data_IF_677502062117
#
_entry.id   IF_677502062117
#
_cell.length_a   1.000
_cell.length_b   1.000
_cell.length_c   1.000
_cell.angle_alpha   90.00
_cell.angle_beta   90.00
_cell.angle_gamma   90.00
#
_symmetry.space_group_name_H-M   'P 1'
#
loop_
_entity.id
_entity.type
_entity.pdbx_description
1 polymer ?
#
# COMPACT_ATOMS: atom_id res chain seq x y z
N UNK A 1 -12.47 43.55 -12.58
CA UNK A 1 -11.93 42.78 -11.38
C UNK A 1 -12.46 41.89 -10.96
N UNK A 2 -12.78 40.43 -11.16
CA UNK A 2 -13.00 39.67 -10.21
C UNK A 2 -11.96 39.47 -9.07
N UNK A 3 -13.54 39.30 -8.29
CA UNK A 3 -12.96 38.66 -6.87
C UNK A 3 -12.67 36.94 -6.68
N UNK A 4 -11.81 36.73 -6.43
CA UNK A 4 -11.19 35.38 -6.39
C UNK A 4 -11.79 34.77 -4.67
N UNK A 5 -13.22 34.28 -4.77
CA UNK A 5 -13.18 33.32 -3.58
C UNK A 5 -12.43 32.84 -3.43
N UNK A 6 -12.38 32.69 -1.60
CA UNK A 6 -11.40 32.23 -0.88
C UNK A 6 -11.84 30.56 -1.04
N UNK A 7 -11.28 29.35 -1.27
CA UNK A 7 -11.48 28.37 -1.21
C UNK A 7 -11.47 27.62 0.20
N UNK A 8 -12.34 27.55 0.62
CA UNK A 8 -12.51 26.70 2.28
C UNK A 8 -11.66 25.78 2.39
N UNK A 9 -11.21 25.76 2.90
CA UNK A 9 -10.68 24.03 3.31
C UNK A 9 -10.97 23.75 3.93
N UNK A 10 -11.88 22.57 4.71
CA UNK A 10 -12.21 21.63 5.66
C UNK A 10 -10.99 21.44 6.88
N UNK A 11 -11.08 21.60 7.94
CA UNK A 11 -10.40 21.48 8.96
C UNK A 11 -9.83 20.37 8.75
N UNK A 12 -8.39 19.90 9.17
CA UNK A 12 -7.98 18.22 9.22
C UNK A 12 -8.59 17.49 10.51
N UNK A 13 -8.95 17.89 10.91
CA UNK A 13 -9.64 17.11 12.47
C UNK A 13 -11.02 16.27 11.97
N UNK A 14 -11.93 17.34 10.45
CA UNK A 14 -12.98 16.11 10.13
C UNK A 14 -12.92 15.41 9.44
N UNK A 15 -11.64 15.16 8.23
CA UNK A 15 -11.34 14.57 7.35
C UNK A 15 -10.67 13.36 8.28
N UNK A 16 -10.03 13.33 8.98
CA UNK A 16 -9.91 11.57 9.90
C UNK A 16 -10.43 11.26 10.52
N UNK A 17 -11.40 12.04 11.20
CA UNK A 17 -12.89 11.42 11.98
C UNK A 17 -13.62 10.28 11.16
N UNK A 18 -13.73 11.02 9.55
CA UNK A 18 -14.32 10.03 8.49
C UNK A 18 -14.05 9.23 8.12
N UNK A 19 -12.55 9.08 8.06
CA UNK A 19 -11.97 7.80 7.59
C UNK A 19 -12.09 6.39 8.64
N UNK A 20 -11.65 7.12 9.88
CA UNK A 20 -12.19 5.81 11.11
C UNK A 20 -13.40 5.67 11.25
N UNK A 21 -14.47 6.05 11.34
CA UNK A 21 -15.75 5.78 11.23
C UNK A 21 -16.19 4.92 10.00
N UNK A 22 -15.60 5.16 8.58
CA UNK A 22 -16.17 4.17 7.63
C UNK A 22 -15.18 2.94 7.62
N UNK A 23 -14.26 3.13 8.24
CA UNK A 23 -12.97 1.96 8.26
C UNK A 23 -13.68 0.97 9.71
N UNK A 24 -14.46 1.80 10.67
CA UNK A 24 -14.88 1.05 11.56
C UNK A 24 -16.00 0.23 11.12
N UNK A 25 -16.77 0.84 10.58
CA UNK A 25 -17.92 0.35 9.92
C UNK A 25 -17.88 -1.16 8.80
N UNK A 26 -16.74 -0.80 7.80
CA UNK A 26 -16.24 -2.05 7.43
C UNK A 26 -15.52 -3.29 8.25
N UNK A 27 -14.70 -3.08 9.43
CA UNK A 27 -13.99 -4.11 10.14
C UNK A 27 -14.94 -4.45 11.21
N UNK A 28 -15.77 -4.21 11.99
CA UNK A 28 -16.64 -4.82 12.46
C UNK A 28 -18.03 -5.52 12.22
N UNK A 29 -17.56 -6.49 12.63
CA UNK A 29 -19.39 -7.36 12.42
C UNK A 29 -19.66 -6.80 13.68
N UNK A 30 -21.15 -6.35 13.24
CA UNK A 30 -22.19 -6.22 14.43
C UNK A 30 -23.82 -6.84 13.93
N UNK A 31 -24.59 -7.31 14.57
CA UNK A 31 -26.09 -7.23 14.17
C UNK A 31 -26.48 -6.22 13.96
N UNK A 32 -26.27 -4.96 13.89
CA UNK A 32 -26.82 -3.73 14.44
C UNK A 32 -26.38 -3.27 12.63
N UNK A 33 -25.30 -3.02 12.28
CA UNK A 33 -24.84 -2.18 11.30
C UNK A 33 -24.82 -3.13 9.92
N UNK A 34 -26.04 -3.46 9.70
CA UNK A 34 -26.29 -3.41 8.10
C UNK A 34 -25.77 -4.66 7.90
N UNK A 35 -25.91 -5.06 6.43
CA UNK A 35 -25.56 -6.49 5.41
C UNK A 35 -24.33 -6.89 5.05
N UNK A 36 -23.39 -6.17 5.94
CA UNK A 36 -22.27 -7.09 5.75
C UNK A 36 -22.29 -7.81 6.52
N UNK A 37 -22.06 -9.61 5.49
CA UNK A 37 -21.87 -11.25 5.60
C UNK A 37 -20.73 -11.43 6.91
N UNK A 38 -19.69 -10.65 6.90
CA UNK A 38 -18.63 -10.94 6.94
C UNK A 38 -17.62 -9.44 7.47
N UNK A 39 -17.11 -9.32 8.35
CA UNK A 39 -15.92 -8.08 8.49
C UNK A 39 -15.17 -8.26 7.28
N UNK A 40 -14.74 -7.30 6.69
CA UNK A 40 -13.95 -6.80 5.44
C UNK A 40 -12.03 -7.02 5.78
N UNK A 41 -11.49 -6.96 5.27
CA UNK A 41 -9.80 -6.98 5.63
C UNK A 41 -9.56 -5.42 5.86
N UNK A 42 -8.66 -4.71 6.20
CA UNK A 42 -8.13 -3.18 6.27
C UNK A 42 -7.06 -3.41 5.77
N UNK A 43 -6.51 -2.08 4.61
CA UNK A 43 -5.15 -2.03 4.51
C UNK A 43 -5.29 -0.30 4.18
N UNK A 44 -4.58 0.00 5.19
CA UNK A 44 -4.51 1.93 5.16
C UNK A 44 -2.78 2.12 4.81
N UNK A 45 -2.96 3.14 3.45
CA UNK A 45 -1.37 3.58 3.72
C UNK A 45 -1.50 5.08 4.37
N UNK A 46 -0.63 4.76 4.72
CA UNK A 46 -0.01 6.43 5.87
C UNK A 46 1.20 6.87 5.35
N UNK A 47 1.32 8.20 4.82
CA UNK A 47 2.40 9.15 4.66
C UNK A 47 2.52 10.39 5.19
N UNK A 48 3.04 10.96 6.45
CA UNK A 48 3.20 12.27 6.97
C UNK A 48 4.40 12.45 6.94
N UNK A 49 5.49 13.46 6.15
CA UNK A 49 6.63 13.77 5.92
C UNK A 49 6.84 15.11 6.40
N UNK A 50 6.02 15.96 7.29
CA UNK A 50 5.53 17.49 7.73
C UNK A 50 5.31 16.99 9.32
N UNK A 51 4.97 15.99 10.22
CA UNK A 51 4.73 15.64 11.36
C UNK A 51 5.64 14.29 11.86
N UNK A 52 6.87 14.29 11.63
CA UNK A 52 7.82 13.29 12.56
C UNK A 52 7.34 13.47 13.57
N UNK A 53 7.12 11.72 13.71
CA UNK A 53 6.53 11.45 15.47
C UNK A 53 4.99 11.54 15.54
N UNK A 54 4.19 12.16 14.19
CA UNK A 54 2.65 11.97 14.99
C UNK A 54 2.31 10.44 14.17
N UNK A 55 1.29 9.99 14.61
CA UNK A 55 1.25 8.50 14.27
C UNK A 55 -0.39 8.20 13.68
N UNK A 56 -0.54 7.54 12.53
CA UNK A 56 -1.57 7.52 12.26
C UNK A 56 -2.87 7.55 12.78
N UNK A 57 -3.80 8.27 12.36
CA UNK A 57 -5.27 8.25 13.75
C UNK A 57 -5.66 6.56 13.56
N UNK A 58 -5.68 5.98 12.51
CA UNK A 58 -6.05 4.72 12.05
C UNK A 58 -6.31 4.10 13.02
N UNK A 59 -4.45 4.07 13.90
CA UNK A 59 -4.32 3.24 14.83
C UNK A 59 -5.28 3.24 16.11
N UNK A 60 -6.13 4.74 16.43
CA UNK A 60 -7.09 4.68 17.38
C UNK A 60 -8.46 3.53 17.17
N UNK A 61 -8.14 2.90 16.38
CA UNK A 61 -9.26 1.43 16.28
C UNK A 61 -8.71 0.49 16.82
N UNK A 62 -7.49 0.49 17.50
CA UNK A 62 -7.45 -0.55 18.37
C UNK A 62 -8.35 -0.41 19.86
N UNK A 63 -9.06 0.86 20.25
CA UNK A 63 -9.65 1.44 21.07
C UNK A 63 -11.07 0.52 21.16
N UNK A 64 -11.14 0.24 19.55
CA UNK A 64 -12.74 -0.20 19.24
C UNK A 64 -12.78 -1.68 19.34
N UNK A 65 -11.74 -2.02 19.75
CA UNK A 65 -11.43 -3.66 19.43
C UNK A 65 -10.74 -4.45 18.11
N UNK A 66 -10.41 -3.57 17.52
CA UNK A 66 -10.26 -4.30 16.13
C UNK A 66 -8.61 -4.19 16.38
N UNK A 67 -8.22 -5.29 15.66
CA UNK A 67 -6.79 -5.41 15.57
C UNK A 67 -6.23 -4.80 14.76
N UNK A 68 -5.18 -3.78 14.79
CA UNK A 68 -4.53 -3.20 14.06
C UNK A 68 -2.66 -3.28 14.45
N UNK A 69 -2.50 -3.33 12.87
CA UNK A 69 -0.93 -4.00 12.59
C UNK A 69 -0.25 -2.99 11.61
N UNK A 70 0.38 -2.60 12.30
CA UNK A 70 1.60 -1.36 12.02
C UNK A 70 2.62 -1.85 10.95
N UNK A 71 2.83 -0.89 10.16
CA UNK A 71 4.39 -1.69 9.26
C UNK A 71 4.87 -0.40 8.82
N UNK A 72 6.27 -0.34 9.31
CA UNK A 72 7.20 0.95 9.59
C UNK A 72 8.39 0.93 8.41
N UNK A 73 8.83 1.79 8.11
CA UNK A 73 10.13 1.98 7.57
C UNK A 73 11.39 0.87 8.66
N UNK A 74 12.15 0.06 8.44
CA UNK A 74 12.88 -0.51 9.21
C UNK A 74 14.13 1.02 10.10
N UNK A 75 14.59 2.13 9.33
CA UNK A 75 15.23 3.10 10.18
C UNK A 75 14.31 3.81 11.02
N UNK A 76 12.96 3.97 10.79
CA UNK A 76 12.18 4.76 12.16
C UNK A 76 11.34 3.57 13.17
N UNK A 77 11.56 2.59 12.59
CA UNK A 77 10.98 1.56 13.58
C UNK A 77 10.92 1.51 15.01
N UNK A 78 11.95 1.94 15.71
CA UNK A 78 12.04 2.29 17.20
C UNK A 78 11.49 3.41 17.44
N UNK A 79 11.47 4.42 17.10
CA UNK A 79 10.78 5.46 17.45
C UNK A 79 9.05 5.45 16.92
N UNK A 80 8.50 4.78 15.88
CA UNK A 80 7.69 4.51 15.42
C UNK A 80 6.96 3.91 16.28
N UNK A 81 7.36 2.56 17.01
CA UNK A 81 6.65 1.74 17.97
C UNK A 81 6.51 2.63 19.39
N UNK A 82 7.59 3.26 19.87
CA UNK A 82 7.49 4.28 20.82
C UNK A 82 6.07 5.12 20.99
N UNK A 83 6.09 5.86 19.56
CA UNK A 83 4.98 6.72 19.54
C UNK A 83 3.86 6.10 19.22
N UNK A 84 3.42 5.11 18.64
CA UNK A 84 2.14 4.37 18.54
C UNK A 84 1.88 3.89 19.93
N UNK A 85 2.73 2.97 20.58
CA UNK A 85 2.62 2.79 22.15
C UNK A 85 2.11 3.44 22.73
N UNK A 86 2.62 4.81 22.63
CA UNK A 86 2.38 5.53 23.75
C UNK A 86 1.04 6.77 23.42
N UNK A 87 0.40 6.01 22.08
CA UNK A 87 -0.55 7.19 21.80
C UNK A 87 -2.14 6.41 21.55
N UNK A 88 -1.93 5.05 22.47
CA UNK A 88 -2.74 4.12 22.09
C UNK A 88 -2.99 3.09 23.36
N UNK A 89 -4.24 3.24 24.15
CA UNK A 89 -4.43 2.75 25.31
C UNK A 89 -4.76 1.32 25.52
N UNK A 90 -4.46 0.57 24.47
CA UNK A 90 -5.36 -0.94 24.45
C UNK A 90 -4.13 -1.17 23.33
N UNK A 91 -2.79 -1.80 24.06
CA UNK A 91 -1.72 -2.27 23.15
C UNK A 91 -2.05 -3.61 22.76
N UNK A 92 -3.02 -4.55 23.53
CA UNK A 92 -2.71 -5.75 23.27
C UNK A 92 -3.62 -5.94 21.85
N UNK A 93 -4.08 -5.14 21.60
CA UNK A 93 -4.74 -5.11 20.21
C UNK A 93 -3.78 -4.14 18.51
N UNK A 94 -2.70 -3.65 19.30
CA UNK A 94 -1.93 -3.46 18.16
C UNK A 94 -0.14 -4.07 18.18
N UNK A 95 0.17 -4.07 17.05
CA UNK A 95 1.04 -4.98 16.38
C UNK A 95 2.02 -3.75 15.63
N UNK A 96 3.29 -3.13 15.99
CA UNK A 96 4.11 -2.66 15.61
C UNK A 96 5.30 -3.35 15.12
N UNK A 97 5.23 -3.30 13.45
CA UNK A 97 6.20 -4.34 12.84
C UNK A 97 6.88 -3.73 11.84
N UNK A 98 8.53 -3.76 11.54
CA UNK A 98 9.15 -3.65 10.06
C UNK A 98 8.85 -4.12 8.62
N UNK A 99 8.29 -2.93 8.05
CA UNK A 99 7.75 -3.41 6.42
C UNK A 99 9.46 -3.91 6.12
N UNK A 100 9.19 -5.22 5.57
CA UNK A 100 10.68 -5.81 4.83
C UNK A 100 9.79 -6.75 4.13
N UNK A 101 10.04 -6.08 2.69
CA UNK A 101 9.87 -6.87 1.59
C UNK A 101 10.04 -8.21 1.22
N UNK A 102 9.57 -9.84 1.42
CA UNK A 102 10.22 -10.68 0.93
C UNK A 102 10.56 -10.85 0.18
N UNK A 103 11.84 -11.53 -0.13
CA UNK A 103 12.34 -11.64 -1.88
C UNK A 103 11.00 -12.76 -2.58
N UNK A 104 10.59 -13.76 -2.00
CA UNK A 104 9.24 -14.25 -2.21
C UNK A 104 7.64 -13.41 -2.95
N UNK A 105 7.74 -12.15 -2.66
CA UNK A 105 7.05 -11.20 -3.15
C UNK A 105 7.70 -10.84 -4.56
N UNK A 106 8.88 -10.46 -4.47
CA UNK A 106 9.26 -10.00 -5.63
C UNK A 106 8.97 -10.65 -7.26
N UNK A 107 8.35 -9.90 -8.29
CA UNK A 107 7.72 -10.11 -9.47
C UNK A 107 9.25 -9.08 -10.18
N UNK A 108 9.09 -9.54 -12.19
CA UNK A 108 9.92 -9.64 -13.12
C UNK A 108 9.76 -7.89 -12.58
N UNK A 109 8.16 -6.93 -12.89
CA UNK A 109 7.76 -5.70 -12.73
C UNK A 109 7.98 -5.58 -11.50
N UNK A 110 8.14 -5.70 -10.41
CA UNK A 110 7.99 -5.09 -8.99
C UNK A 110 9.57 -4.53 -8.91
N UNK A 111 10.91 -5.79 -9.43
CA UNK A 111 11.99 -5.84 -9.56
C UNK A 111 12.22 -4.62 -10.53
N UNK A 112 11.94 -4.44 -11.42
CA UNK A 112 12.17 -3.02 -12.62
C UNK A 112 11.77 -2.33 -11.65
N UNK A 113 10.24 -1.78 -11.09
CA UNK A 113 10.09 -0.47 -10.76
C UNK A 113 10.99 0.06 -9.27
N UNK A 114 11.50 -1.16 -8.66
CA UNK A 114 12.10 -0.90 -7.57
C UNK A 114 13.99 -0.44 -7.88
N UNK A 115 13.97 -1.08 -9.15
CA UNK A 115 15.58 -0.50 -9.58
C UNK A 115 15.46 1.34 -10.33
N UNK A 116 14.39 1.05 -11.16
CA UNK A 116 14.13 2.69 -12.69
C UNK A 116 13.75 3.34 -11.41
N UNK A 117 14.63 3.95 -10.32
CA UNK A 117 14.30 5.01 -9.44
C UNK A 117 15.50 6.65 -9.67
N UNK A 118 14.57 7.60 -9.74
CA UNK A 118 14.86 8.57 -9.84
C UNK A 118 13.67 9.64 -9.66
N UNK A 119 13.73 10.56 -8.70
CA UNK A 119 13.16 11.86 -8.30
C UNK A 119 13.49 13.24 -8.83
N UNK A 120 15.06 13.14 -9.34
CA UNK A 120 15.64 14.73 -9.79
C UNK A 120 16.37 14.27 -11.15
N UNK A 121 15.68 13.44 -11.86
CA UNK A 121 16.13 13.57 -13.10
C UNK A 121 15.76 12.69 -14.31
N UNK A 122 15.20 13.40 -15.42
CA UNK A 122 14.34 12.79 -16.78
C UNK A 122 15.53 11.96 -17.18
N UNK A 123 16.52 11.85 -16.47
CA UNK A 123 17.31 10.83 -17.32
C UNK A 123 17.41 9.43 -16.67
N UNK A 124 16.68 8.15 -17.63
CA UNK A 124 17.31 6.64 -17.00
C UNK A 124 18.56 6.60 -16.03
N UNK A 125 18.86 6.42 -14.93
CA UNK A 125 20.10 5.72 -14.59
C UNK A 125 20.68 4.76 -16.00
N UNK A 126 22.01 5.17 -16.10
CA UNK A 126 22.83 4.23 -17.06
C UNK A 126 22.83 2.31 -16.57
N UNK A 127 22.57 2.78 -15.41
CA UNK A 127 22.48 0.97 -14.84
C UNK A 127 21.01 0.44 -15.38
N UNK A 128 20.15 0.74 -15.87
CA UNK A 128 18.64 0.63 -16.11
C UNK A 128 18.46 -0.29 -17.32
N UNK A 129 19.68 -0.06 -18.28
CA UNK A 129 19.46 -1.16 -19.40
C UNK A 129 20.28 -2.68 -19.31
N UNK A 130 21.22 -2.71 -18.21
CA UNK A 130 21.68 -3.33 -17.99
C UNK A 130 20.57 -4.56 -17.17
N UNK A 131 19.57 -3.52 -15.91
CA UNK A 131 18.51 -4.13 -15.43
C UNK A 131 17.69 -5.06 -16.27
N UNK A 132 17.15 -3.63 -17.31
CA UNK A 132 16.05 -4.27 -18.01
C UNK A 132 16.80 -5.52 -18.95
N UNK A 133 17.68 -5.35 -19.56
CA UNK A 133 18.60 -6.83 -20.03
C UNK A 133 17.83 -8.28 -19.42
N UNK A 134 18.72 -8.10 -18.08
CA UNK A 134 18.36 -9.01 -16.88
C UNK A 134 16.87 -9.54 -16.38
N UNK A 135 16.15 -8.62 -16.94
CA UNK A 135 14.76 -8.79 -16.19
C UNK A 135 14.18 -9.50 -16.95
N UNK A 136 14.39 -9.13 -18.92
CA UNK A 136 13.82 -9.73 -19.93
C UNK A 136 14.52 -11.36 -20.03
N UNK A 137 15.69 -11.51 -19.95
CA UNK A 137 16.52 -12.49 -20.17
C UNK A 137 15.55 -13.79 -18.74
N UNK A 138 15.40 -13.03 -17.49
CA UNK A 138 14.82 -14.10 -16.62
C UNK A 138 13.06 -14.31 -16.44
N UNK A 139 12.74 -13.54 -17.94
CA UNK A 139 11.12 -13.49 -18.23
C UNK A 139 11.15 -14.55 -19.09
N UNK A 140 11.93 -14.75 -19.64
CA UNK A 140 12.16 -15.94 -20.95
C UNK A 140 12.35 -17.00 -20.18
N UNK A 141 13.41 -17.68 -19.87
CA UNK A 141 13.94 -18.40 -18.79
C UNK A 141 13.10 -18.78 -17.77
N UNK A 142 12.65 -17.67 -17.62
CA UNK A 142 11.96 -18.53 -16.03
C UNK A 142 10.55 -18.85 -16.19
N UNK A 143 9.55 -19.34 -17.56
CA UNK A 143 8.45 -19.86 -17.54
C UNK A 143 7.88 -20.93 -15.89
N UNK A 144 7.01 -20.20 -15.37
CA UNK A 144 6.78 -21.43 -14.27
C UNK A 144 7.24 -20.92 -13.23
N UNK A 145 8.40 -20.37 -13.19
CA UNK A 145 9.27 -20.28 -11.82
C UNK A 145 9.47 -19.29 -10.73
N UNK A 146 8.49 -17.93 -11.66
CA UNK A 146 8.85 -16.42 -10.89
C UNK A 146 9.94 -16.50 -10.95
N UNK A 147 10.31 -15.04 -10.61
CA UNK A 147 11.08 -14.37 -10.48
C UNK A 147 11.58 -14.84 -9.07
N UNK A 148 13.49 -14.92 -9.40
CA UNK A 148 14.53 -15.27 -8.12
C UNK A 148 15.53 -13.96 -7.87
N UNK A 149 15.44 -13.64 -6.66
CA UNK A 149 16.40 -12.59 -6.28
C UNK A 149 17.59 -13.13 -6.30
N UNK A 150 18.29 -14.12 -5.94
CA UNK A 150 19.51 -14.96 -5.53
C UNK A 150 20.13 -14.63 -7.12
N UNK A 151 19.70 -15.18 -7.94
CA UNK A 151 19.73 -15.37 -9.74
C UNK A 151 20.17 -14.24 -10.00
N UNK A 152 18.84 -12.95 -9.75
CA UNK A 152 19.00 -11.61 -9.93
C UNK A 152 20.12 -11.07 -10.13
N UNK A 153 20.68 -10.94 -8.98
CA UNK A 153 22.12 -10.59 -7.95
C UNK A 153 23.09 -11.47 -8.65
N UNK A 154 23.45 -12.63 -9.00
CA UNK A 154 24.24 -13.30 -9.46
C UNK A 154 24.44 -13.00 -11.24
N UNK A 155 23.34 -12.43 -12.01
CA UNK A 155 23.47 -11.85 -13.40
C UNK A 155 23.56 -10.80 -12.99
N UNK A 156 23.26 -9.76 -11.64
CA UNK A 156 24.03 -8.59 -12.46
C UNK A 156 25.67 -8.52 -11.78
N UNK A 157 26.54 -9.31 -11.19
CA UNK A 157 27.38 -9.41 -10.74
C UNK A 157 28.45 -9.88 -12.07
N UNK A 158 27.88 -10.93 -12.88
CA UNK A 158 28.30 -11.31 -13.99
C UNK A 158 27.95 -10.05 -15.21
N UNK A 159 27.18 -9.21 -15.15
CA UNK A 159 26.96 -8.22 -16.71
C UNK A 159 27.97 -7.42 -16.76
N UNK A 160 28.80 -6.85 -15.79
CA UNK A 160 29.89 -6.14 -16.53
C UNK A 160 29.94 -4.68 -16.51
N UNK A 161 28.99 -4.56 -15.80
CA UNK A 161 28.75 -2.55 -15.37
C UNK A 161 30.03 -2.01 -15.44
N UNK A 162 30.18 -0.71 -15.84
CA UNK A 162 30.86 0.06 -15.64
C UNK A 162 31.53 0.50 -14.07
N UNK A 163 32.35 1.37 -14.48
CA UNK A 163 32.87 1.75 -13.09
C UNK A 163 32.09 3.01 -12.69
N UNK A 164 31.19 3.34 -13.48
CA UNK A 164 30.24 4.48 -13.71
C UNK A 164 28.72 4.00 -13.45
N UNK A 165 28.33 3.04 -13.89
CA UNK A 165 27.27 2.49 -13.50
C UNK A 165 27.56 1.69 -11.88
N UNK A 166 28.20 1.16 -12.03
CA UNK A 166 28.24 0.50 -10.69
C UNK A 166 28.18 0.92 -9.18
N UNK A 167 28.74 2.13 -9.17
CA UNK A 167 28.46 3.36 -8.09
C UNK A 167 26.87 3.18 -7.76
N UNK A 168 26.18 4.30 -8.87
CA UNK A 168 24.98 4.16 -8.43
C UNK A 168 23.76 3.14 -8.31
N UNK A 169 24.34 2.18 -9.49
CA UNK A 169 23.21 1.14 -9.13
C UNK A 169 23.97 -0.03 -7.40
N UNK A 170 24.36 -0.06 -6.52
CA UNK A 170 24.75 -0.51 -5.87
C UNK A 170 24.11 0.52 -4.35
N UNK A 171 23.90 1.79 -5.02
CA UNK A 171 23.51 2.72 -4.00
C UNK A 171 21.99 2.29 -3.96
N UNK A 172 21.30 1.98 -4.82
CA UNK A 172 20.55 1.81 -5.20
C UNK A 172 19.56 0.47 -4.63
N UNK A 173 20.64 -0.60 -4.65
CA UNK A 173 20.61 -1.90 -4.54
C UNK A 173 20.86 -1.87 -2.33
N UNK A 174 21.34 -0.91 -1.76
CA UNK A 174 21.43 -0.53 -0.90
C UNK A 174 20.20 -0.42 -0.19
N UNK A 175 19.83 0.76 -0.87
CA UNK A 175 18.37 1.52 -0.56
C UNK A 175 17.43 0.71 -0.48
N UNK A 176 17.14 -0.55 -1.56
CA UNK A 176 16.24 -1.48 -1.86
C UNK A 176 16.41 -2.35 -0.69
N UNK A 177 17.40 -3.16 -0.44
CA UNK A 177 18.13 -3.76 1.01
C UNK A 177 17.30 -3.82 2.43
N UNK A 178 17.01 -1.98 2.54
CA UNK A 178 16.89 -1.43 3.94
C UNK A 178 15.50 -1.72 3.96
N UNK A 179 14.25 -1.83 3.04
CA UNK A 179 13.42 -2.46 2.93
C UNK A 179 12.62 -4.04 2.29
N UNK A 180 14.09 -4.51 2.55
CA UNK A 180 13.60 -6.10 1.67
C UNK A 180 14.16 -6.88 3.66
N UNK A 181 13.86 -7.75 3.44
CA UNK A 181 13.95 -9.08 4.19
C UNK A 181 15.18 -10.06 3.89
N UNK A 182 16.50 -9.73 3.51
CA UNK A 182 17.61 -9.44 2.84
C UNK A 182 18.58 -9.27 3.34
N UNK A 183 20.03 -10.07 3.80
CA UNK A 183 20.07 -11.83 3.34
C UNK A 183 19.03 -12.11 3.79
N UNK A 184 18.44 -13.73 4.19
CA UNK A 184 17.78 -14.57 4.58
C UNK A 184 18.34 -14.37 6.13
N UNK A 185 17.54 -14.70 7.32
CA UNK A 185 18.13 -14.63 8.59
C UNK A 185 17.97 -16.53 8.37
N UNK A 186 18.88 -17.06 9.89
CA UNK A 186 18.74 -18.21 10.21
C UNK A 186 17.30 -19.00 10.78
N UNK A 187 16.21 -17.65 11.15
CA UNK A 187 15.31 -18.26 11.26
C UNK A 187 14.35 -18.35 9.89
N UNK A 188 14.77 -17.46 8.98
CA UNK A 188 14.61 -17.41 7.65
C UNK A 188 14.43 -18.52 6.72
N UNK A 189 15.73 -19.01 6.94
CA UNK A 189 15.74 -20.22 6.09
C UNK A 189 15.13 -21.25 6.97
N UNK A 190 14.82 -21.32 8.55
CA UNK A 190 14.07 -23.18 8.84
C UNK A 190 12.43 -22.95 9.11
N UNK A 191 12.05 -22.00 8.37
CA UNK A 191 10.78 -22.01 7.99
C UNK A 191 10.38 -22.69 6.74
N UNK A 192 9.09 -23.40 6.96
CA UNK A 192 8.65 -24.41 6.12
C UNK A 192 7.90 -23.34 4.83
N UNK A 193 7.48 -21.95 5.44
CA UNK A 193 6.44 -21.47 4.55
C UNK A 193 6.68 -20.09 4.77
N UNK A 194 6.79 -19.29 3.12
CA UNK A 194 7.27 -18.02 2.68
C UNK A 194 7.04 -17.55 3.81
N UNK A 195 7.62 -16.28 4.02
CA UNK A 195 6.97 -14.98 4.50
C UNK A 195 5.98 -14.34 3.48
N UNK A 196 5.17 -13.99 3.83
CA UNK A 196 3.76 -12.67 3.38
C UNK A 196 4.14 -11.59 3.73
N UNK A 197 4.22 -10.43 2.14
CA UNK A 197 4.42 -8.91 2.92
C UNK A 197 3.29 -8.36 3.80
N UNK A 198 2.17 -8.87 3.19
CA UNK A 198 0.64 -8.35 4.12
C UNK A 198 -0.31 -9.81 4.36
N UNK A 199 -0.74 -9.99 5.53
CA UNK A 199 -1.10 -10.93 6.09
C UNK A 199 -2.97 -10.35 6.13
N UNK A 200 -3.41 -10.13 5.51
CA UNK A 200 -5.01 -9.26 5.66
C UNK A 200 -6.00 -10.13 6.19
N UNK A 201 -7.00 -10.05 6.66
CA UNK A 201 -7.60 -10.80 7.74
C UNK A 201 -8.89 -10.28 7.68
N UNK A 202 -9.89 -11.22 8.12
CA UNK A 202 -11.35 -10.01 8.42
C UNK A 202 -11.03 -9.78 9.61
N UNK A 203 -12.09 -8.44 9.42
CA UNK A 203 -11.68 -7.63 10.75
C UNK A 203 -10.51 -7.09 11.52
N UNK A 204 -9.26 -7.38 10.67
CA UNK A 204 -7.95 -6.84 10.73
C UNK A 204 -7.94 -5.38 9.76
N UNK A 205 -6.66 -4.19 10.68
CA UNK A 205 -6.64 -3.23 9.94
C UNK A 205 -4.98 -3.01 9.92
N UNK A 206 -4.33 -3.50 8.79
CA UNK A 206 -2.94 -3.08 8.57
C UNK A 206 -2.69 -1.95 8.18
N UNK A 207 -2.13 -1.39 8.95
CA UNK A 207 -1.31 0.47 8.11
C UNK A 207 0.16 -0.09 7.67
N UNK A 208 0.23 0.64 6.26
CA UNK A 208 1.48 0.69 5.93
C UNK A 208 2.10 2.18 6.35
N UNK A 209 2.73 1.74 7.26
CA UNK A 209 3.04 3.77 7.47
C UNK A 209 4.76 4.02 7.26
N UNK A 210 4.96 4.77 5.99
CA UNK A 210 6.33 5.29 5.47
C UNK A 210 6.45 6.54 5.74
N UNK A 211 6.04 7.14 6.83
CA UNK A 211 6.22 8.91 7.45
C UNK A 211 7.56 8.60 7.87
N UNK A 212 9.02 8.34 7.31
CA UNK A 212 10.24 8.34 7.66
C UNK A 212 11.09 9.62 6.82
N UNK A 213 11.44 10.65 7.45
CA UNK A 213 12.49 11.45 7.20
C UNK A 213 13.71 11.09 6.13
N UNK A 214 14.11 9.56 6.01
CA UNK A 214 14.84 9.32 5.11
C UNK A 214 14.40 8.92 3.94
N UNK A 215 13.36 8.93 3.93
CA UNK A 215 12.54 8.54 2.65
C UNK A 215 11.89 8.86 1.93
N UNK A 216 12.20 9.07 0.80
CA UNK A 216 11.52 10.39 -0.34
C UNK A 216 9.78 9.46 -0.83
N UNK A 217 9.09 10.81 -0.84
CA UNK A 217 7.69 10.55 -1.74
C UNK A 217 7.62 9.38 -2.86
N UNK A 218 8.50 9.50 -3.85
CA UNK A 218 8.68 8.80 -4.65
C UNK A 218 9.12 6.86 -4.25
N UNK A 219 10.26 6.85 -2.96
CA UNK A 219 10.36 5.75 -2.87
C UNK A 219 9.18 5.14 -2.18
N UNK A 220 8.27 5.92 -1.06
CA UNK A 220 6.92 5.50 -0.29
C UNK A 220 6.10 5.38 -1.49
N UNK A 221 5.38 5.77 -2.94
CA UNK A 221 4.86 5.60 -4.01
C UNK A 221 5.29 4.42 -4.39
N UNK A 222 6.13 4.01 -4.63
CA UNK A 222 6.31 2.50 -5.18
C UNK A 222 6.50 1.66 -4.46
N UNK A 223 6.65 1.66 -2.78
CA UNK A 223 6.55 0.83 -1.94
C UNK A 223 4.52 0.24 -1.64
N UNK A 224 4.03 1.90 -2.25
CA UNK A 224 2.72 1.38 -1.45
C UNK A 224 2.35 0.94 -3.50
N UNK A 225 1.93 1.07 -4.32
CA UNK A 225 1.94 0.58 -5.41
C UNK A 225 2.51 -1.07 -5.33
N UNK A 226 3.69 -1.39 -4.87
CA UNK A 226 4.15 -3.33 -4.34
C UNK A 226 3.12 -3.67 -3.15
N UNK A 227 2.91 -3.07 -2.13
CA UNK A 227 1.89 -3.87 -1.54
C UNK A 227 0.08 -3.84 -1.86
N UNK A 228 -0.42 -2.41 -2.35
CA UNK A 228 -1.48 -2.81 -3.20
C UNK A 228 -1.24 -3.46 -4.35
N UNK A 229 -0.15 -4.11 -5.16
CA UNK A 229 -0.19 -4.76 -5.97
C UNK A 229 0.35 -6.07 -5.30
N UNK A 230 0.81 -6.77 -4.33
CA UNK A 230 0.38 -7.98 -3.51
C UNK A 230 -0.78 -8.04 -2.70
N UNK A 231 -1.87 -7.24 -2.65
CA UNK A 231 -3.09 -6.97 -1.60
C UNK A 231 -3.70 -7.85 -3.25
N UNK A 232 -3.74 -7.35 -4.07
CA UNK A 232 -4.77 -7.76 -5.03
C UNK A 232 -4.07 -9.10 -5.74
N UNK A 233 -2.76 -9.43 -5.73
CA UNK A 233 -2.70 -10.99 -6.38
C UNK A 233 -3.19 -11.99 -4.90
N UNK A 234 -2.69 -11.16 -3.80
CA UNK A 234 -3.24 -12.36 -2.17
C UNK A 234 -4.39 -12.05 -2.04
N UNK A 235 -5.47 -11.61 -2.35
CA UNK A 235 -6.76 -11.01 -2.15
C UNK A 235 -7.61 -11.91 -0.72
N UNK A 236 -7.59 -11.32 0.44
CA UNK A 236 -8.28 -12.52 1.42
C UNK A 236 -9.76 -12.91 1.02
N UNK A 237 -9.62 -14.16 1.42
CA UNK A 237 -11.10 -14.99 1.57
C UNK A 237 -12.30 -14.00 1.53
N UNK A 238 -12.25 -12.74 2.29
CA UNK A 238 -13.37 -11.85 2.66
C UNK A 238 -12.99 -11.15 1.41
N UNK A 239 -13.78 -9.75 1.19
CA UNK A 239 -13.82 -8.41 0.52
C UNK A 239 -12.85 -7.20 1.41
N UNK A 240 -12.24 -6.47 0.91
CA UNK A 240 -11.14 -5.90 1.28
C UNK A 240 -11.17 -4.01 1.17
N UNK A 241 -11.38 -3.42 2.35
CA UNK A 241 -11.28 -1.77 1.84
C UNK A 241 -9.55 -1.69 1.60
N UNK A 242 -9.43 -0.79 0.90
CA UNK A 242 -8.18 -0.15 0.93
C UNK A 242 -8.35 1.75 0.74
N UNK A 243 -7.44 2.33 1.24
CA UNK A 243 -7.18 3.87 1.55
C UNK A 243 -5.88 4.29 1.75
N UNK A 244 -5.77 5.26 1.20
CA UNK A 244 -4.46 6.62 1.57
C UNK A 244 -5.00 7.07 2.32
N UNK A 245 -3.94 7.55 3.55
CA UNK A 245 -4.69 8.46 4.12
C UNK A 245 -3.50 9.50 3.88
N UNK A 246 -3.70 10.99 4.32
CA UNK A 246 -2.97 12.12 4.07
C UNK A 246 -2.70 12.15 2.59
N UNK A 247 -3.67 11.76 1.62
CA UNK A 247 -3.18 11.54 0.01
C UNK A 247 -2.80 12.42 -0.54
N UNK A 248 -3.27 13.95 -0.34
CA UNK A 248 -2.80 14.95 -0.77
C UNK A 248 -1.12 15.15 -0.82
N UNK A 249 -0.52 14.30 0.09
CA UNK A 249 1.03 14.14 0.64
C UNK A 249 1.52 13.72 -1.03
N UNK A 250 1.13 12.48 -1.27
CA UNK A 250 1.42 11.54 -1.84
C UNK A 250 0.99 12.15 -3.19
N UNK A 251 -0.30 12.56 -3.85
CA UNK A 251 -0.59 12.74 -4.81
C UNK A 251 -0.14 13.87 -5.71
N UNK A 252 0.96 15.24 -4.61
CA UNK A 252 0.68 16.46 -5.44
C UNK A 252 2.47 16.27 -5.84
N UNK A 253 3.21 15.38 -4.89
CA UNK A 253 4.69 15.25 -5.29
C UNK A 253 5.46 14.43 -6.21
N UNK A 254 4.62 13.66 -7.37
CA UNK A 254 5.67 12.51 -8.14
C UNK A 254 5.13 12.12 -9.53
N UNK A 255 5.21 11.63 -10.28
CA UNK A 255 4.92 10.88 -11.42
C UNK A 255 4.59 9.54 -10.98
N UNK A 256 5.06 9.08 -9.80
CA UNK A 256 4.89 7.59 -9.34
C UNK A 256 3.78 7.61 -8.57
N UNK A 257 3.91 8.96 -7.58
CA UNK A 257 2.31 9.23 -7.27
C UNK A 257 1.03 9.62 -8.30
N UNK A 258 1.60 9.78 -9.59
CA UNK A 258 -0.15 10.15 -10.37
C UNK A 258 -0.04 9.21 -10.68
N UNK A 259 0.80 7.38 -10.87
CA UNK A 259 0.50 6.49 -11.49
C UNK A 259 0.12 5.31 -10.43
N UNK A 260 0.11 5.87 -9.25
CA UNK A 260 -0.69 5.44 -8.05
C UNK A 260 -2.16 5.40 -7.91
N UNK A 261 -2.55 7.22 -7.99
CA UNK A 261 -3.59 7.46 -7.66
C UNK A 261 -4.50 7.14 -9.34
N UNK A 262 -4.06 6.81 -10.54
CA UNK A 262 -4.47 6.34 -11.98
C UNK A 262 -4.84 4.60 -11.31
N UNK A 263 -4.13 4.08 -10.78
CA UNK A 263 -4.69 2.75 -10.60
C UNK A 263 -5.10 2.33 -9.38
N UNK A 264 -5.57 3.38 -8.43
CA UNK A 264 -6.44 3.67 -7.50
C UNK A 264 -7.84 4.10 -8.22
N UNK A 265 -7.82 5.13 -8.86
CA UNK A 265 -9.34 5.98 -9.87
C UNK A 265 -9.79 4.70 -10.85
N UNK A 266 -8.91 4.27 -11.90
CA UNK A 266 -9.24 3.13 -12.86
C UNK A 266 -9.92 1.78 -12.26
N UNK A 267 -9.90 1.23 -11.08
CA UNK A 267 -10.96 0.49 -10.46
C UNK A 267 -11.89 1.04 -9.92
N UNK A 268 -12.30 2.09 -9.37
CA UNK A 268 -13.57 2.74 -8.54
C UNK A 268 -14.27 2.68 -10.06
N UNK A 269 -14.25 2.81 -11.54
CA UNK A 269 -14.29 2.69 -12.75
C UNK A 269 -15.03 1.15 -13.28
N UNK A 270 -13.98 0.76 -13.18
CA UNK A 270 -13.83 -1.17 -13.76
C UNK A 270 -15.10 -1.98 -12.99
N UNK A 271 -15.06 -1.49 -11.55
CA UNK A 271 -15.96 -2.25 -10.73
C UNK A 271 -17.80 -1.90 -11.27
N UNK A 272 -18.06 -0.57 -11.80
CA UNK A 272 -19.06 -0.23 -12.30
C UNK A 272 -19.81 -0.63 -13.72
N UNK A 273 -18.73 -0.58 -14.26
CA UNK A 273 -18.62 -0.70 -15.84
C UNK A 273 -18.93 -2.21 -16.29
N UNK A 274 -19.28 -3.18 -15.80
CA UNK A 274 -19.28 -4.76 -15.57
C UNK A 274 -20.69 -5.13 -15.07
N UNK A 275 -21.41 -4.14 -14.83
CA UNK A 275 -23.02 -4.66 -14.69
C UNK A 275 -23.87 -4.45 -15.85
N UNK A 276 -23.71 -5.14 -16.74
CA UNK A 276 -25.00 -5.12 -17.82
C UNK A 276 -26.21 -4.44 -17.97
N UNK A 277 -27.20 -3.86 -19.11
CA UNK A 277 -27.94 -3.34 -18.66
C UNK A 277 -29.14 -3.65 -19.35
N UNK A 278 -30.13 -4.04 -17.99
CA UNK A 278 -31.39 -4.46 -18.27
C UNK A 278 -31.53 -5.63 -17.28
N UNK A 279 -32.79 -5.33 -16.65
CA UNK A 279 -33.89 -5.89 -15.83
C UNK A 279 -34.21 -5.13 -14.64
N UNK A 280 -35.15 -4.05 -14.88
CA UNK A 280 -35.67 -3.01 -13.64
C UNK A 280 -36.61 -4.36 -12.44
N UNK A 281 -35.44 -4.67 -11.74
CA UNK A 281 -36.12 -5.33 -10.01
C UNK A 281 -35.57 -4.26 -9.25
N UNK A 282 -36.84 -3.68 -8.76
CA UNK A 282 -36.78 -2.45 -7.43
C UNK A 282 -36.88 -2.89 -6.01
N UNK A 283 -35.67 -3.31 -5.62
CA UNK A 283 -35.59 -3.73 -3.93
C UNK A 283 -34.52 -2.78 -3.39
N UNK A 284 -34.91 -1.72 -2.75
CA UNK A 284 -33.45 -0.69 -1.88
C UNK A 284 -32.38 -0.92 -1.25
N UNK A 285 -31.22 -0.42 -2.16
CA UNK A 285 -30.12 -0.39 -1.95
C UNK A 285 -29.50 1.19 -2.04
N UNK A 286 -30.41 2.10 -2.13
CA UNK A 286 -30.39 3.73 -2.72
C UNK A 286 -29.77 4.33 -1.67
N UNK A 287 -29.60 4.08 0.06
CA UNK A 287 -29.30 4.90 0.52
C UNK A 287 -28.09 5.15 1.67
N UNK A 288 -27.05 3.81 0.91
CA UNK A 288 -25.62 4.21 1.39
C UNK A 288 -24.92 4.31 0.22
N UNK A 289 -25.58 4.60 -1.29
CA UNK A 289 -24.96 4.80 -2.32
C UNK A 289 -24.65 6.77 -2.81
N UNK A 290 -25.17 7.41 -2.49
CA UNK A 290 -25.01 8.88 -2.19
C UNK A 290 -24.80 9.55 -1.53
N UNK A 291 -24.69 9.29 -0.33
CA UNK A 291 -23.80 9.69 1.34
C UNK A 291 -22.33 9.62 1.12
N UNK A 292 -22.50 8.54 0.43
CA UNK A 292 -20.61 7.98 0.16
C UNK A 292 -20.05 8.32 -0.71
N UNK A 293 -20.94 8.58 -1.74
CA UNK A 293 -20.81 9.22 -2.97
C UNK A 293 -20.54 10.80 -2.87
N UNK A 294 -21.19 12.02 -2.26
CA UNK A 294 -21.05 13.14 -2.02
C UNK A 294 -19.81 13.15 -1.20
N UNK A 295 -19.50 12.32 -0.29
CA UNK A 295 -18.69 12.78 0.87
C UNK A 295 -17.25 12.40 0.36
N UNK A 296 -17.27 11.36 -0.73
CA UNK A 296 -15.88 11.15 -1.56
C UNK A 296 -15.57 12.11 -2.64
N UNK A 297 -16.61 12.58 -3.45
CA UNK A 297 -16.62 13.21 -4.74
C UNK A 297 -16.04 14.72 -4.31
N UNK A 298 -15.53 15.15 -3.12
CA UNK A 298 -15.41 16.56 -2.15
C UNK A 298 -13.77 16.78 -1.56
N UNK A 299 -13.63 15.34 -1.00
CA UNK A 299 -12.34 15.64 -0.06
C UNK A 299 -11.51 14.57 -0.57
N UNK A 300 -10.57 14.91 -0.40
CA UNK A 300 -8.88 14.09 -0.24
C UNK A 300 -8.69 12.67 0.79
N UNK A 301 -9.73 11.73 0.33
CA UNK A 301 -9.56 10.55 0.63
C UNK A 301 -9.78 9.64 -0.59
N UNK A 302 -9.36 8.83 -0.82
CA UNK A 302 -9.81 8.11 -2.10
C UNK A 302 -9.73 6.13 -1.49
N UNK A 303 -11.22 5.75 -1.52
CA UNK A 303 -11.45 4.59 -0.57
C UNK A 303 -11.54 3.61 -1.62
N UNK A 304 -10.88 2.50 -1.63
CA UNK A 304 -11.55 1.24 -2.80
C UNK A 304 -12.39 0.47 -1.70
N UNK A 305 -13.64 -0.29 -1.84
CA UNK A 305 -13.86 -1.41 -1.36
C UNK A 305 -14.68 -2.43 -2.46
N UNK A 306 -13.52 -3.33 -2.43
CA UNK A 306 -13.95 -4.79 -3.12
C UNK A 306 -14.89 -5.73 -2.86
N UNK A 307 -16.27 -6.15 -3.29
CA UNK A 307 -17.06 -7.18 -2.48
C UNK A 307 -16.62 -8.52 -3.34
N UNK A 308 -16.96 -10.00 -2.97
CA UNK A 308 -17.03 -11.22 -3.51
C UNK A 308 -18.40 -11.14 -4.46
N UNK A 309 -17.86 -11.67 -5.67
CA UNK A 309 -19.31 -12.46 -6.17
C UNK A 309 -19.84 -13.43 -5.20
N UNK A 310 -20.96 -13.97 -5.22
CA UNK A 310 -21.30 -15.47 -4.52
C UNK A 310 -21.30 -16.73 -6.07
N UNK A 311 -20.03 -17.57 -5.41
CA UNK A 311 -20.15 -18.51 -6.49
C UNK A 311 -21.79 -19.54 -6.41
N UNK A 312 -22.41 -19.09 -7.38
CA UNK A 312 -23.71 -19.99 -7.88
C UNK A 312 -23.48 -21.76 -7.28
N UNK A 313 -24.13 -22.13 -6.54
CA UNK A 313 -24.64 -23.71 -6.91
C UNK A 313 -25.71 -23.67 -7.58
#
# INVERSE_FOLDING_TARGET
>A
MPQTLPSYAAPKEVERVTLNCFLENCLLADVCTGKLRQPLAGLVFHFDIDSSGTVAETASLCSRGIKVNILVSNSDFEAAQRNYRAATDNSENLTVEKFLLPPSELSIERMHKLMAFSERSDAVPLYMEVIQRILRQMAVSGQGRGFNYGEFLQLLDQAGLSTEQQRPMRLRLDLLHSFMRWPPSKTDLKRKTARKLLDLQPGTLTVVDLSDPFVDTATVCTLFDICLSVAKEKRPGCGMVVALDEAHKCIDQSPAATNFTDQTAHHHTRAETHRNPGHHFHAGADNLGEAARSVLDQHCASVQVSGMVPEQA
#
